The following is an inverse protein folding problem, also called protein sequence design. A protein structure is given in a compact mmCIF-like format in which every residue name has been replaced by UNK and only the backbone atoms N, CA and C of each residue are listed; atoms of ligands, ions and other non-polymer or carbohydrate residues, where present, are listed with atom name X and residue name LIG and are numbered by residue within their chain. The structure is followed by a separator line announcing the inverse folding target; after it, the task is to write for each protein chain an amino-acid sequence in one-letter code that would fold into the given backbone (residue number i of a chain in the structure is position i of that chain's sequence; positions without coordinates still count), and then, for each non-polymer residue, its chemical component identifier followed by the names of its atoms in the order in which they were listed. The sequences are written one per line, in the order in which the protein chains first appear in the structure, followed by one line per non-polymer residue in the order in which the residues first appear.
data_IF_984335975573
#
_entry.id   IF_984335975573
#
_cell.length_a   1.000
_cell.length_b   1.000
_cell.length_c   1.000
_cell.angle_alpha   90.00
_cell.angle_beta   90.00
_cell.angle_gamma   90.00
#
_symmetry.space_group_name_H-M   'P 1'
#
loop_
_entity.id
_entity.type
_entity.pdbx_description
1 polymer ?
#
# COMPACT_ATOMS: atom_id res chain seq x y z
N UNK A 1 -14.31 -1.90 22.23
CA UNK A 1 -13.82 -0.48 22.77
C UNK A 1 -13.85 0.56 21.83
N UNK A 2 -14.62 1.80 22.73
CA UNK A 2 -14.62 2.84 21.48
C UNK A 2 -13.82 3.34 20.66
N UNK A 3 -13.81 3.64 19.52
CA UNK A 3 -12.89 4.86 18.58
C UNK A 3 -12.75 6.14 19.21
N UNK A 4 -13.35 6.77 20.35
CA UNK A 4 -13.46 7.99 20.54
C UNK A 4 -11.91 8.21 21.62
N UNK A 5 -11.00 7.07 21.95
CA UNK A 5 -9.91 7.30 23.20
C UNK A 5 -8.23 7.38 22.59
N UNK A 6 -8.75 7.27 21.18
CA UNK A 6 -6.91 6.97 20.68
C UNK A 6 -6.69 8.65 19.63
N UNK A 7 -7.36 9.63 20.01
CA UNK A 7 -7.21 10.76 18.94
C UNK A 7 -5.50 11.27 19.53
N UNK A 8 -4.79 11.53 18.58
CA UNK A 8 -3.23 11.71 18.39
C UNK A 8 -2.39 11.24 19.66
N UNK A 9 -3.21 10.12 19.78
CA UNK A 9 -1.94 8.94 20.99
C UNK A 9 -0.91 8.73 19.80
N UNK A 10 0.49 8.70 19.88
CA UNK A 10 1.24 7.44 19.91
C UNK A 10 1.32 6.23 19.18
N UNK A 11 1.47 5.81 18.50
CA UNK A 11 1.11 3.96 18.06
C UNK A 11 1.83 3.48 18.85
N UNK A 12 2.77 2.94 19.72
CA UNK A 12 3.27 2.42 20.83
C UNK A 12 1.72 1.92 21.78
N UNK A 13 1.00 3.35 22.05
CA UNK A 13 0.26 3.32 23.18
C UNK A 13 -0.76 2.37 22.57
N UNK A 14 -1.25 2.01 21.49
CA UNK A 14 -2.17 1.57 20.48
C UNK A 14 -2.11 -0.06 20.65
N UNK A 15 -0.82 -0.56 20.85
CA UNK A 15 -0.50 -2.36 20.69
C UNK A 15 -1.59 -2.95 21.24
N UNK A 16 -2.04 -2.41 22.70
CA UNK A 16 -2.75 -3.34 23.44
C UNK A 16 -4.05 -3.69 22.66
N UNK A 17 -4.53 -2.84 21.64
CA UNK A 17 -5.68 -2.38 21.04
C UNK A 17 -5.70 -3.31 19.92
N UNK A 18 -4.92 -3.38 19.33
CA UNK A 18 -4.75 -4.10 18.26
C UNK A 18 -4.34 -5.78 18.23
N UNK A 19 -4.88 -6.29 19.32
CA UNK A 19 -4.95 -7.64 19.66
C UNK A 19 -6.18 -8.28 19.40
N UNK A 20 -7.33 -7.68 18.51
CA UNK A 20 -7.99 -7.94 17.99
C UNK A 20 -7.59 -7.98 16.13
N UNK A 21 -8.67 -8.85 15.70
CA UNK A 21 -7.91 -9.75 14.26
C UNK A 21 -8.11 -8.43 12.90
N UNK A 22 -8.97 -7.32 13.57
CA UNK A 22 -9.13 -6.31 12.44
C UNK A 22 -9.07 -5.09 13.33
N UNK A 23 -8.10 -3.90 12.70
CA UNK A 23 -8.31 -2.59 13.92
C UNK A 23 -7.93 -1.66 12.71
N UNK A 24 -8.94 -1.10 12.56
CA UNK A 24 -9.51 -0.11 11.83
C UNK A 24 -9.29 1.43 12.92
N UNK A 25 -8.23 2.28 12.22
CA UNK A 25 -7.39 3.32 12.96
C UNK A 25 -7.64 4.54 11.95
N UNK A 26 -8.64 4.30 11.10
CA UNK A 26 -8.16 5.59 9.84
C UNK A 26 -8.60 6.96 10.77
N UNK A 27 -8.43 7.59 10.28
CA UNK A 27 -8.41 9.32 10.37
C UNK A 27 -8.70 9.63 12.16
N UNK A 28 -7.56 9.46 13.00
CA UNK A 28 -7.35 9.03 14.49
C UNK A 28 -6.28 10.35 14.56
N UNK A 29 -5.79 11.24 13.86
CA UNK A 29 -4.75 11.99 13.47
C UNK A 29 -3.15 11.14 14.61
N UNK A 30 -3.11 9.88 14.69
CA UNK A 30 -2.49 9.06 15.41
C UNK A 30 -0.71 9.56 14.55
N UNK A 31 -0.12 9.69 15.75
CA UNK A 31 1.25 10.23 15.11
C UNK A 31 2.54 9.30 15.61
N UNK A 32 3.84 9.47 15.43
CA UNK A 32 5.20 8.74 15.86
C UNK A 32 5.28 7.59 14.45
N UNK A 33 6.09 6.68 15.19
CA UNK A 33 6.56 5.87 14.02
C UNK A 33 5.66 4.37 13.89
N UNK A 34 6.28 3.59 13.63
CA UNK A 34 5.26 2.27 13.60
C UNK A 34 6.40 1.91 14.30
N UNK A 35 5.75 1.05 15.69
CA UNK A 35 7.10 0.38 16.45
C UNK A 35 7.24 -1.02 16.07
N UNK A 36 8.41 -1.93 16.23
CA UNK A 36 8.99 -3.20 15.93
C UNK A 36 7.61 -3.81 16.42
N UNK A 37 7.35 -3.58 17.91
CA UNK A 37 6.38 -4.44 18.41
C UNK A 37 5.55 -4.81 17.87
N UNK A 38 4.48 -3.97 16.67
CA UNK A 38 3.58 -4.59 15.48
C UNK A 38 3.93 -5.89 15.32
N UNK A 39 4.65 -6.28 15.44
CA UNK A 39 4.89 -7.81 15.06
C UNK A 39 4.53 -8.74 15.70
N UNK A 40 4.45 -8.41 17.02
CA UNK A 40 3.69 -9.05 18.08
C UNK A 40 2.28 -9.35 18.13
N UNK A 41 1.90 -8.34 17.22
CA UNK A 41 0.52 -8.64 17.11
C UNK A 41 0.04 -9.66 15.80
N UNK A 42 0.31 -10.93 16.31
CA UNK A 42 0.23 -12.36 15.44
C UNK A 42 -1.01 -12.42 14.74
N UNK A 43 -2.60 -11.81 15.32
CA UNK A 43 -3.68 -12.31 15.37
C UNK A 43 -4.20 -11.11 14.25
N UNK A 44 -3.90 -10.24 13.71
CA UNK A 44 -3.92 -9.20 12.99
C UNK A 44 -4.41 -9.59 11.57
N UNK A 45 -5.47 -9.67 10.97
CA UNK A 45 -6.31 -9.65 9.54
C UNK A 45 -5.90 -8.33 8.81
N UNK A 46 -6.51 -7.68 9.32
CA UNK A 46 -6.33 -5.81 8.87
C UNK A 46 -5.56 -4.83 9.68
N UNK A 47 -4.94 -3.93 9.10
CA UNK A 47 -4.24 -2.76 9.91
C UNK A 47 -4.87 -1.95 8.87
N UNK A 48 -5.57 -1.06 9.29
CA UNK A 48 -6.12 0.33 8.73
C UNK A 48 -5.45 1.17 9.35
N UNK A 49 -4.16 2.18 9.31
CA UNK A 49 -4.10 3.25 9.73
C UNK A 49 -4.00 4.77 8.94
N UNK A 50 -4.54 4.81 7.63
CA UNK A 50 -4.93 5.72 6.74
C UNK A 50 -5.07 6.78 7.35
N UNK A 51 -4.94 7.57 6.69
CA UNK A 51 -5.43 9.34 7.03
C UNK A 51 -4.84 9.29 8.26
N UNK A 52 -3.28 9.62 8.59
CA UNK A 52 -3.39 10.07 10.03
C UNK A 52 -1.70 10.80 9.45
N UNK A 53 -0.83 11.28 11.37
CA UNK A 53 0.37 12.08 10.94
C UNK A 53 1.78 10.73 11.17
N UNK A 54 1.64 9.35 10.79
CA UNK A 54 2.60 8.46 11.28
C UNK A 54 3.70 9.03 10.06
N UNK A 55 4.78 8.88 11.03
CA UNK A 55 6.25 9.12 9.97
C UNK A 55 7.00 7.95 10.19
N UNK A 56 8.51 8.39 9.95
CA UNK A 56 9.17 7.26 9.87
C UNK A 56 9.25 5.76 8.78
N UNK A 57 10.18 5.10 9.24
CA UNK A 57 10.08 4.30 8.28
C UNK A 57 8.58 3.11 8.11
N UNK A 58 8.49 1.90 7.75
CA UNK A 58 7.63 0.93 7.65
C UNK A 58 8.31 -0.25 8.06
N UNK A 59 8.19 -0.54 9.49
CA UNK A 59 9.40 -1.44 10.24
C UNK A 59 9.15 -3.27 9.10
N UNK A 60 10.65 -3.48 9.43
CA UNK A 60 10.48 -5.22 8.79
C UNK A 60 9.64 -6.39 9.62
N UNK A 61 9.51 -6.07 10.97
CA UNK A 61 8.67 -6.58 11.54
C UNK A 61 7.39 -6.81 11.44
N UNK A 62 6.78 -5.93 10.43
CA UNK A 62 5.02 -6.09 9.88
C UNK A 62 5.37 -7.96 9.38
N UNK A 63 6.92 -8.05 8.51
CA UNK A 63 6.47 -9.31 7.96
C UNK A 63 6.74 -10.61 8.99
N UNK A 64 6.25 -10.33 9.78
CA UNK A 64 5.91 -11.55 11.36
C UNK A 64 4.34 -11.55 11.40
N UNK A 65 3.45 -10.66 10.90
CA UNK A 65 2.27 -10.84 10.91
C UNK A 65 1.39 -12.02 9.70
N UNK A 66 1.63 -13.06 9.96
CA UNK A 66 0.99 -14.15 9.15
C UNK A 66 0.25 -14.35 8.40
N UNK A 67 -1.04 -13.55 9.80
CA UNK A 67 -2.48 -13.85 9.07
C UNK A 67 -2.82 -12.35 8.69
N UNK A 68 -2.21 -11.63 8.27
CA UNK A 68 -2.48 -10.29 7.60
C UNK A 68 -2.65 -10.57 6.38
N UNK A 69 -4.30 -9.70 6.09
CA UNK A 69 -4.46 -10.12 4.32
C UNK A 69 -4.83 -8.53 3.62
N UNK A 70 -4.88 -7.20 4.50
CA UNK A 70 -4.87 -5.90 4.80
C UNK A 70 -3.97 -5.28 5.40
N UNK A 71 -3.05 -4.17 4.44
CA UNK A 71 -2.65 -3.42 4.94
C UNK A 71 -2.78 -1.96 4.41
N UNK A 72 -3.19 -0.76 4.92
CA UNK A 72 -3.17 0.60 4.52
C UNK A 72 -3.08 1.30 5.52
N UNK A 73 -1.82 1.73 4.52
CA UNK A 73 -0.97 2.95 5.48
C UNK A 73 -1.48 4.07 4.86
N UNK A 74 -1.95 4.63 3.55
CA UNK A 74 -2.60 5.34 2.70
C UNK A 74 -2.63 6.78 3.65
N UNK A 75 -1.80 7.85 3.18
CA UNK A 75 -1.67 9.31 2.93
C UNK A 75 -1.79 9.48 4.89
N UNK A 76 -0.15 9.11 4.38
CA UNK A 76 0.63 9.25 6.08
C UNK A 76 1.71 10.37 5.75
N UNK A 77 3.12 10.40 6.62
CA UNK A 77 4.14 10.85 6.20
C UNK A 77 5.49 9.59 6.22
N UNK A 78 4.81 8.27 5.77
CA UNK A 78 5.82 7.96 5.94
C UNK A 78 7.19 7.88 4.80
N UNK A 79 8.28 7.25 5.40
CA UNK A 79 9.44 7.55 4.72
C UNK A 79 10.28 5.99 4.26
N UNK A 80 11.44 6.09 3.30
CA UNK A 80 12.60 5.16 3.18
C UNK A 80 11.70 4.25 2.42
N UNK A 81 12.29 2.74 2.24
CA UNK A 81 12.10 2.31 1.29
C UNK A 81 11.17 1.10 1.60
N UNK A 82 10.28 0.75 0.74
CA UNK A 82 9.21 -0.36 0.82
C UNK A 82 10.15 -1.36 1.29
N UNK A 83 9.77 -2.32 2.47
CA UNK A 83 10.25 -3.58 3.19
C UNK A 83 10.31 -4.49 2.13
N UNK A 84 11.13 -5.15 1.75
CA UNK A 84 10.89 -6.63 0.91
C UNK A 84 10.39 -7.29 1.40
N UNK A 85 10.40 -8.10 2.56
CA UNK A 85 9.91 -8.75 3.58
C UNK A 85 7.88 -8.80 3.81
N UNK A 86 7.82 -7.43 2.85
CA UNK A 86 6.29 -7.24 2.82
C UNK A 86 5.53 -8.75 1.57
N UNK A 87 6.80 -9.12 1.22
CA UNK A 87 6.62 -10.03 -0.01
C UNK A 87 6.14 -11.33 0.73
N UNK A 88 6.90 -11.56 2.27
CA UNK A 88 6.70 -13.13 2.67
C UNK A 88 5.80 -12.99 3.64
N UNK A 89 4.57 -12.02 3.29
CA UNK A 89 3.56 -12.06 4.12
C UNK A 89 2.19 -13.24 3.28
N UNK A 90 1.96 -14.45 3.39
CA UNK A 90 1.68 -15.57 2.79
C UNK A 90 0.00 -15.01 2.52
N UNK A 91 -1.15 -14.19 3.02
CA UNK A 91 -1.93 -13.51 2.89
C UNK A 91 -2.36 -12.26 2.11
N UNK A 92 -1.60 -11.45 2.58
CA UNK A 92 -1.66 -10.45 2.04
C UNK A 92 -2.25 -10.03 0.41
N UNK A 93 -3.52 -9.85 0.59
CA UNK A 93 -4.14 -9.17 -0.73
C UNK A 93 -4.35 -7.86 -0.91
N UNK A 94 -4.31 -7.14 0.25
CA UNK A 94 -4.58 -5.37 -0.28
C UNK A 94 -2.95 -5.10 0.14
N UNK A 95 -2.53 -3.98 -0.45
CA UNK A 95 -1.18 -3.13 -0.30
C UNK A 95 -2.09 -2.03 -0.40
N UNK A 96 -2.09 -1.11 0.19
CA UNK A 96 -1.99 0.75 -0.16
C UNK A 96 -1.06 1.57 0.86
N UNK A 97 -0.30 1.59 0.13
CA UNK A 97 0.76 2.72 0.95
C UNK A 97 0.59 4.51 -0.05
N UNK A 98 -0.50 4.35 -0.69
CA UNK A 98 -0.27 5.52 -1.50
C UNK A 98 0.16 7.02 -0.45
N UNK A 99 0.10 8.28 -1.08
CA UNK A 99 0.25 9.62 -0.59
C UNK A 99 1.20 9.43 0.76
N UNK A 100 2.32 8.69 0.37
CA UNK A 100 3.36 8.78 1.46
C UNK A 100 4.83 9.71 0.57
N UNK A 101 5.83 9.80 1.70
CA UNK A 101 7.09 10.02 1.10
C UNK A 101 8.21 8.65 1.01
N UNK A 102 7.73 7.71 0.78
CA UNK A 102 8.32 6.34 0.47
C UNK A 102 9.56 6.34 -0.76
N UNK A 103 10.65 6.11 -0.70
CA UNK A 103 11.98 6.68 -1.65
C UNK A 103 12.29 4.50 -2.36
N UNK A 104 13.32 5.06 -3.23
CA UNK A 104 13.62 3.89 -3.49
C UNK A 104 12.85 3.02 -4.74
N UNK A 105 13.34 1.67 -4.85
CA UNK A 105 12.51 1.12 -5.82
C UNK A 105 11.70 0.36 -5.31
N UNK A 106 10.38 0.05 -6.32
CA UNK A 106 9.88 -1.35 -5.96
C UNK A 106 10.36 -2.76 -5.53
N UNK A 107 9.87 -3.33 -4.34
CA UNK A 107 11.27 -4.19 -3.92
C UNK A 107 10.29 -5.65 -5.11
N UNK A 108 11.85 -5.78 -5.79
CA UNK A 108 11.22 -7.03 -7.05
C UNK A 108 10.43 -7.84 -6.58
N UNK A 109 11.02 -8.64 -5.08
CA UNK A 109 10.20 -10.02 -4.41
C UNK A 109 8.64 -9.65 -4.34
N UNK A 110 8.09 -8.47 -4.48
CA UNK A 110 6.53 -8.21 -4.53
C UNK A 110 5.59 -8.87 -5.68
N UNK A 111 6.68 -9.03 -6.68
CA UNK A 111 6.08 -9.32 -8.02
C UNK A 111 5.44 -10.71 -8.08
N UNK A 112 6.18 -11.26 -7.24
CA UNK A 112 5.86 -12.87 -7.05
C UNK A 112 5.05 -13.09 -6.34
N UNK A 113 4.55 -12.24 -5.37
CA UNK A 113 3.36 -12.81 -4.76
C UNK A 113 1.95 -13.49 -5.17
N UNK A 114 1.69 -14.39 -4.58
CA UNK A 114 0.81 -14.79 -5.51
C UNK A 114 -0.62 -14.70 -5.29
N UNK A 115 -1.03 -14.26 -3.96
CA UNK A 115 -2.07 -13.88 -3.47
C UNK A 115 -2.32 -12.44 -3.31
N UNK A 116 -1.50 -11.24 -4.07
CA UNK A 116 -2.08 -10.01 -4.10
C UNK A 116 -2.65 -9.46 -4.71
N UNK A 117 -3.61 -8.80 -4.52
CA UNK A 117 -5.13 -8.46 -5.68
C UNK A 117 -4.84 -6.64 -5.53
N UNK A 118 -4.51 -6.22 -4.52
CA UNK A 118 -4.49 -4.33 -5.06
C UNK A 118 -3.02 -4.20 -4.03
N UNK A 119 -2.45 -3.10 -5.15
CA UNK A 119 -1.54 -2.43 -4.50
C UNK A 119 -1.14 -0.79 -5.21
N UNK A 120 -1.11 -0.15 -4.06
CA UNK A 120 -1.68 1.21 -4.43
C UNK A 120 -0.13 1.71 -3.79
N UNK A 121 0.47 2.75 -4.84
CA UNK A 121 1.65 3.30 -4.42
C UNK A 121 1.90 4.63 -4.90
N UNK A 122 0.58 5.18 -5.41
CA UNK A 122 0.26 6.45 -5.82
C UNK A 122 1.02 7.62 -4.91
N UNK A 123 1.73 8.56 -5.34
CA UNK A 123 2.09 9.59 -4.52
C UNK A 123 3.02 9.48 -3.48
N UNK A 124 4.13 9.35 -3.71
CA UNK A 124 5.27 8.73 -3.34
C UNK A 124 6.35 9.13 -4.28
N UNK A 125 7.59 8.56 -3.57
CA UNK A 125 8.81 9.28 -4.40
C UNK A 125 9.86 7.84 -4.88
N UNK A 126 8.80 7.17 -5.26
CA UNK A 126 9.17 5.64 -5.60
C UNK A 126 10.11 5.94 -6.91
N UNK A 127 11.36 4.98 -7.41
CA UNK A 127 12.49 5.38 -7.77
C UNK A 127 12.53 4.07 -9.05
N UNK A 128 13.93 4.04 -9.89
CA UNK A 128 13.90 2.78 -10.33
C UNK A 128 13.00 2.67 -11.54
N UNK A 129 12.84 1.88 -12.21
CA UNK A 129 11.74 0.84 -13.58
C UNK A 129 11.31 -0.14 -13.19
N UNK A 130 9.61 0.03 -13.40
CA UNK A 130 8.68 -1.20 -13.55
C UNK A 130 9.37 -2.34 -13.89
N UNK A 131 9.46 -3.74 -13.11
CA UNK A 131 10.05 -4.97 -13.50
C UNK A 131 8.86 -5.85 -14.61
N UNK A 132 9.84 -6.97 -15.90
CA UNK A 132 9.31 -7.33 -16.22
C UNK A 132 8.26 -8.80 -15.75
N UNK A 133 8.59 -8.73 -14.26
CA UNK A 133 8.18 -9.72 -13.73
C UNK A 133 7.00 -9.51 -12.97
N UNK A 134 6.11 -7.95 -13.46
CA UNK A 134 4.99 -8.03 -12.83
C UNK A 134 4.07 -8.65 -13.72
N UNK A 135 4.12 -9.46 -14.42
CA UNK A 135 3.20 -10.31 -15.16
C UNK A 135 3.08 -11.74 -14.13
N UNK A 136 3.86 -11.64 -13.16
CA UNK A 136 4.07 -12.82 -11.99
C UNK A 136 2.86 -12.63 -10.92
N UNK A 137 2.40 -11.44 -10.67
CA UNK A 137 1.32 -10.98 -10.16
C UNK A 137 -0.09 -11.58 -10.77
N UNK A 138 -0.86 -12.75 -11.32
CA UNK A 138 -1.54 -13.27 -11.26
C UNK A 138 -2.92 -12.70 -10.99
N UNK A 139 -2.84 -12.27 -9.82
CA UNK A 139 -4.18 -11.85 -9.10
C UNK A 139 -4.33 -10.40 -8.92
N UNK A 140 -3.80 -10.20 -9.20
CA UNK A 140 -3.74 -8.30 -9.37
C UNK A 140 -4.15 -8.03 -10.16
N UNK A 141 -5.58 -6.94 -9.73
CA UNK A 141 -6.36 -6.58 -10.50
C UNK A 141 -6.48 -5.25 -10.49
N UNK A 142 -5.86 -4.30 -9.08
CA UNK A 142 -5.37 -3.08 -9.40
C UNK A 142 -4.02 -2.67 -9.13
N UNK A 143 -3.28 -1.90 -10.15
CA UNK A 143 -1.97 -0.95 -9.82
C UNK A 143 -2.14 0.25 -10.07
N UNK A 144 -1.28 1.16 -9.46
CA UNK A 144 -1.43 2.76 -9.41
C UNK A 144 -0.39 3.03 -8.86
N UNK A 145 0.56 3.23 -9.49
CA UNK A 145 1.98 3.95 -9.50
C UNK A 145 2.67 5.62 -9.87
N UNK A 146 1.15 6.16 -10.07
CA UNK A 146 1.11 7.72 -10.60
C UNK A 146 1.85 8.47 -9.88
N UNK A 147 2.31 9.39 -10.05
CA UNK A 147 2.77 10.54 -9.31
C UNK A 147 4.16 9.96 -8.23
N UNK A 148 5.08 9.53 -9.11
CA UNK A 148 6.33 8.63 -8.30
C UNK A 148 7.28 9.22 -9.72
N UNK A 149 8.98 9.16 -9.12
CA UNK A 149 9.92 9.00 -9.63
C UNK A 149 10.23 7.91 -10.57
N UNK A 150 9.60 7.18 -10.98
CA UNK A 150 9.66 6.07 -11.82
C UNK A 150 10.21 6.21 -13.21
N UNK A 151 11.10 5.71 -14.04
CA UNK A 151 11.97 5.98 -14.99
C UNK A 151 11.78 4.76 -15.89
N UNK A 152 11.78 4.92 -17.12
CA UNK A 152 12.19 3.64 -18.10
C UNK A 152 10.66 3.21 -18.54
N UNK A 153 10.10 2.63 -19.44
CA UNK A 153 9.15 1.81 -20.66
C UNK A 153 8.18 1.26 -19.52
N UNK A 154 6.88 1.28 -19.62
CA UNK A 154 5.88 -0.13 -19.43
C UNK A 154 6.50 -0.84 -20.18
N UNK A 155 6.53 -2.48 -18.99
CA UNK A 155 7.52 -3.43 -19.47
C UNK A 155 6.05 -4.23 -20.87
N UNK A 156 6.55 -4.39 -22.33
CA UNK A 156 6.16 -4.81 -23.57
C UNK A 156 5.53 -5.64 -23.15
N UNK A 157 5.65 -6.52 -22.15
CA UNK A 157 5.05 -7.78 -21.29
C UNK A 157 3.76 -7.76 -20.55
N UNK A 158 3.36 -6.59 -20.28
CA UNK A 158 2.38 -5.95 -19.78
C UNK A 158 1.58 -6.30 -20.35
N UNK A 159 1.03 -6.26 -21.97
CA UNK A 159 -0.16 -6.40 -22.74
C UNK A 159 -0.40 -8.12 -22.75
N UNK A 160 0.83 -8.85 -22.28
CA UNK A 160 0.60 -10.45 -22.61
C UNK A 160 -0.28 -10.69 -20.91
N UNK A 161 0.07 -10.07 -20.18
CA UNK A 161 -0.29 -10.57 -18.42
C UNK A 161 -1.55 -10.40 -18.70
N UNK A 162 -2.40 -11.49 -18.93
CA UNK A 162 -3.63 -12.03 -18.74
C UNK A 162 -4.68 -11.15 -17.38
N UNK A 163 -4.60 -10.58 -16.63
CA UNK A 163 -5.15 -10.37 -15.59
C UNK A 163 -5.25 -9.02 -14.89
N UNK A 164 -4.84 -8.07 -15.67
CA UNK A 164 -4.57 -6.87 -15.43
C UNK A 164 -5.71 -5.26 -15.93
N UNK A 165 -5.79 -5.02 -14.80
CA UNK A 165 -6.26 -3.63 -14.96
C UNK A 165 -5.68 -2.73 -14.60
N UNK A 166 -4.75 -1.84 -15.27
CA UNK A 166 -3.36 -1.31 -14.93
C UNK A 166 -3.95 0.30 -15.13
N UNK A 167 -3.97 1.02 -13.64
CA UNK A 167 -4.01 2.50 -14.11
C UNK A 167 -2.69 3.05 -14.11
N UNK A 168 -1.67 3.29 -14.86
CA UNK A 168 -0.34 3.67 -15.28
C UNK A 168 -0.86 5.53 -16.06
N UNK A 169 -0.64 6.32 -15.61
CA UNK A 169 -0.45 7.88 -16.12
C UNK A 169 0.52 7.53 -17.10
N UNK A 170 -0.27 7.29 -18.49
CA UNK A 170 0.76 7.53 -19.83
C UNK A 170 -0.58 8.09 -20.81
N UNK A 171 -0.01 9.41 -21.67
CA UNK A 171 -1.22 9.78 -22.58
C UNK A 171 -1.24 8.90 -23.46
N UNK A 172 -2.98 9.30 -23.67
CA UNK A 172 -3.37 8.63 -24.90
C UNK A 172 -3.34 7.22 -25.41
N UNK A 173 -4.35 6.42 -25.09
CA UNK A 173 -5.77 6.28 -25.72
C UNK A 173 -6.73 5.61 -25.12
N UNK A 174 -7.91 5.81 -25.15
CA UNK A 174 -9.27 4.99 -24.38
C UNK A 174 -9.27 3.68 -24.08
N UNK A 175 -9.35 4.23 -22.69
CA UNK A 175 -10.26 3.03 -21.52
C UNK A 175 -12.05 3.25 -22.23
N UNK A 176 -12.38 1.86 -22.19
CA UNK A 176 -13.85 1.47 -22.90
C UNK A 176 -14.63 2.00 -21.90
N UNK A 177 -16.02 2.11 -21.34
CA UNK A 177 -16.85 2.12 -20.24
C UNK A 177 -17.39 0.41 -19.09
N UNK A 178 -16.40 0.33 -18.57
CA UNK A 178 -17.61 -0.54 -17.23
C UNK A 178 -16.21 -0.40 -16.39
N UNK A 179 -16.41 0.27 -15.44
CA UNK A 179 -16.26 0.28 -13.79
C UNK A 179 -16.49 1.76 -13.41
N UNK A 180 -17.83 2.18 -13.83
CA UNK A 180 -18.34 3.38 -13.41
C UNK A 180 -18.80 3.65 -11.72
N UNK A 181 -17.92 3.27 -10.59
CA UNK A 181 -17.99 3.75 -9.32
C UNK A 181 -16.36 3.85 -9.08
N UNK A 182 -15.76 4.58 -8.51
CA UNK A 182 -14.80 5.64 -7.63
C UNK A 182 -14.38 6.88 -8.90
N UNK A 183 -15.31 7.64 -8.77
CA UNK A 183 -15.31 9.16 -9.21
C UNK A 183 -15.10 9.82 -7.93
N UNK A 184 -14.26 10.55 -7.36
CA UNK A 184 -14.43 11.80 -8.29
C UNK A 184 -12.83 12.83 -8.22
N UNK A 185 -12.67 13.34 -10.01
CA UNK A 185 -11.85 14.26 -10.24
C UNK A 185 -12.76 15.56 -10.48
N UNK A 186 -13.08 16.93 -9.72
CA UNK A 186 -13.22 18.35 -10.54
C UNK A 186 -11.47 18.95 -9.94
N UNK A 187 -11.55 19.72 -10.46
CA UNK A 187 -10.90 20.73 -11.98
C UNK A 187 -10.03 21.06 -11.99
N UNK A 188 -8.86 20.80 -12.88
CA UNK A 188 -8.42 21.52 -13.57
C UNK A 188 -8.79 22.78 -14.11
N UNK A 189 -9.01 24.03 -14.02
CA UNK A 189 -8.54 25.37 -14.99
C UNK A 189 -9.34 26.35 -14.14
N UNK A 190 -8.30 27.50 -13.96
CA UNK A 190 -8.12 28.51 -13.56
C UNK A 190 -6.57 29.02 -13.68
#
# INVERSE_FOLDING_TARGET
MNAFQFKAAPIPFLLHSLSSPSSDLKLNHLSGQIPDEIGDCSSLNTLDLSFNNIYGDIPFSISKLKQLEILILKNNQLIGPIPSTLSQLPNLKILDLAQNKLSGEIPRLIYWNEVLQYMGLRGNQLEGSLSQDMCQLAGLWYFDVRNNSLTGTIPETISNCTSFQVLCPLKDKKLLPDIAALIEFRSVRG
#
